data_IF_590660129897
#
_entry.id   IF_590660129897
#
_cell.length_a   1.000
_cell.length_b   1.000
_cell.length_c   1.000
_cell.angle_alpha   90.00
_cell.angle_beta   90.00
_cell.angle_gamma   90.00
#
_symmetry.space_group_name_H-M   'P 1'
#
loop_
_entity.id
_entity.type
_entity.pdbx_description
1 polymer ?
#
# COMPACT_ATOMS: atom_id res chain seq x y z
N UNK A 1 -3.31 28.09 41.83
CA UNK A 1 -2.38 27.51 41.55
C UNK A 1 -2.38 25.94 42.28
N UNK A 2 -2.74 25.19 41.52
CA UNK A 2 -2.54 23.90 41.92
C UNK A 2 -2.48 23.00 40.22
N UNK A 3 -1.07 22.56 40.60
CA UNK A 3 -0.29 21.90 39.47
C UNK A 3 -0.43 20.32 40.01
N UNK A 4 -0.64 19.68 38.99
CA UNK A 4 -1.08 18.00 38.94
C UNK A 4 -0.96 17.57 37.21
N UNK A 5 -0.11 18.00 36.78
CA UNK A 5 1.24 16.66 36.07
C UNK A 5 0.26 15.91 35.66
N UNK A 6 0.48 15.36 34.13
CA UNK A 6 0.75 14.13 33.66
C UNK A 6 -0.40 13.40 33.03
N UNK A 7 -1.02 13.90 31.80
CA UNK A 7 -1.82 13.21 30.95
C UNK A 7 -0.98 12.12 30.36
N UNK A 8 -1.07 10.71 31.36
CA UNK A 8 -0.08 9.94 30.66
C UNK A 8 -0.69 9.39 29.29
N UNK A 9 0.13 9.41 28.21
CA UNK A 9 0.15 8.80 26.82
C UNK A 9 0.43 7.42 26.75
N UNK A 10 -0.14 6.36 26.93
CA UNK A 10 -0.28 4.97 27.01
C UNK A 10 0.24 5.03 25.32
N UNK A 11 1.42 4.72 25.02
CA UNK A 11 1.64 4.61 23.96
C UNK A 11 1.72 2.80 23.96
N UNK A 12 0.80 2.26 23.12
CA UNK A 12 0.72 1.12 22.68
C UNK A 12 1.60 0.39 21.93
N UNK A 13 2.45 -0.10 22.45
CA UNK A 13 3.69 -0.70 21.40
C UNK A 13 3.03 -1.78 20.71
N UNK A 14 2.62 -1.05 19.12
CA UNK A 14 2.37 -2.45 18.55
C UNK A 14 3.39 -3.25 17.91
N UNK A 15 3.65 -4.48 18.58
CA UNK A 15 4.79 -5.71 18.11
C UNK A 15 3.96 -5.78 16.98
N UNK A 16 4.79 -5.47 15.61
CA UNK A 16 4.62 -5.91 14.18
C UNK A 16 5.92 -6.46 13.88
N UNK A 17 5.22 -8.04 14.13
CA UNK A 17 6.67 -8.49 12.62
C UNK A 17 6.72 -8.09 11.95
N UNK A 18 7.95 -8.20 11.28
CA UNK A 18 8.62 -7.61 10.46
C UNK A 18 8.27 -8.47 9.14
N UNK A 19 7.39 -7.54 8.19
CA UNK A 19 6.92 -7.90 6.66
C UNK A 19 8.13 -8.26 5.67
N UNK A 20 8.09 -9.43 5.61
CA UNK A 20 9.58 -9.16 4.38
C UNK A 20 8.66 -9.85 2.77
N UNK A 21 9.45 -8.50 1.97
CA UNK A 21 9.08 -8.60 0.31
C UNK A 21 10.05 -8.30 -0.13
N UNK A 22 10.05 -9.66 -1.44
CA UNK A 22 11.58 -9.04 -2.51
C UNK A 22 11.11 -8.35 -3.39
N UNK A 23 11.11 -6.96 -3.25
CA UNK A 23 10.52 -5.98 -4.05
C UNK A 23 11.67 -6.28 -5.43
N UNK A 24 13.05 -6.72 -5.77
CA UNK A 24 13.96 -7.18 -6.94
C UNK A 24 13.17 -7.80 -7.53
N UNK A 25 13.37 -9.35 -7.17
CA UNK A 25 12.57 -10.14 -7.91
C UNK A 25 11.05 -9.93 -8.50
N UNK A 26 10.22 -9.58 -7.99
CA UNK A 26 8.74 -9.03 -8.26
C UNK A 26 9.05 -7.86 -9.42
N UNK A 27 9.79 -7.02 -9.10
CA UNK A 27 10.06 -5.79 -10.03
C UNK A 27 10.78 -6.44 -11.81
N UNK A 28 11.77 -7.54 -11.61
CA UNK A 28 12.27 -8.09 -12.68
C UNK A 28 11.86 -8.92 -13.29
N UNK A 29 10.62 -9.82 -12.82
CA UNK A 29 9.50 -10.99 -12.73
C UNK A 29 8.48 -10.32 -13.86
N UNK A 30 8.10 -8.85 -13.24
CA UNK A 30 6.80 -8.34 -14.20
C UNK A 30 7.07 -7.44 -15.11
N UNK A 31 8.82 -6.72 -15.12
CA UNK A 31 9.15 -6.03 -16.40
C UNK A 31 9.76 -7.03 -17.53
N UNK A 32 9.88 -8.50 -16.93
CA UNK A 32 10.56 -9.44 -18.10
C UNK A 32 9.22 -9.90 -18.98
N UNK A 33 7.83 -10.20 -18.15
CA UNK A 33 6.91 -10.45 -18.24
C UNK A 33 5.86 -9.72 -19.02
N UNK A 34 5.84 -8.12 -18.75
CA UNK A 34 4.67 -7.44 -19.56
C UNK A 34 5.86 -6.04 -20.25
N UNK A 35 6.57 -6.78 -20.75
CA UNK A 35 6.61 -5.72 -21.99
C UNK A 35 8.33 -4.96 -22.18
N UNK A 36 8.93 -5.08 -20.84
CA UNK A 36 9.89 -3.93 -20.61
C UNK A 36 10.80 -4.68 -21.43
N UNK A 37 11.42 -6.04 -21.85
CA UNK A 37 12.32 -6.45 -22.47
C UNK A 37 12.46 -6.35 -23.79
N UNK A 38 10.97 -5.96 -24.02
CA UNK A 38 11.24 -5.25 -25.60
C UNK A 38 10.88 -3.76 -25.67
N UNK A 39 11.52 -3.04 -24.48
CA UNK A 39 11.34 -1.45 -24.57
C UNK A 39 9.87 -0.51 -24.62
N UNK A 40 8.68 -1.94 -24.49
CA UNK A 40 7.45 -1.05 -24.53
C UNK A 40 7.17 -0.98 -22.90
N UNK A 41 7.14 0.50 -22.97
CA UNK A 41 7.02 1.06 -21.64
C UNK A 41 5.18 1.81 -21.85
N UNK A 42 4.34 1.68 -22.47
CA UNK A 42 2.90 1.49 -22.83
C UNK A 42 2.36 0.46 -22.12
N UNK A 43 2.97 -0.76 -22.27
CA UNK A 43 2.08 -2.16 -22.16
C UNK A 43 2.49 -1.96 -20.42
N UNK A 44 4.10 -1.90 -20.23
CA UNK A 44 4.30 -1.90 -18.92
C UNK A 44 3.63 -0.90 -17.69
N UNK A 45 3.31 0.13 -18.49
CA UNK A 45 2.69 1.22 -17.38
C UNK A 45 0.91 0.77 -17.10
N UNK A 46 0.35 0.13 -18.45
CA UNK A 46 -1.07 -0.69 -18.28
C UNK A 46 -1.18 -1.35 -17.47
N UNK A 47 -0.03 -2.54 -17.01
CA UNK A 47 0.03 -3.44 -16.12
C UNK A 47 -0.14 -2.95 -14.55
N UNK A 48 1.05 -1.70 -14.94
CA UNK A 48 1.30 -1.45 -13.48
C UNK A 48 -0.60 -0.53 -13.40
N UNK A 49 -0.86 0.13 -13.57
CA UNK A 49 -2.42 0.46 -13.35
C UNK A 49 -3.06 -0.69 -13.34
N UNK A 50 -3.48 -1.50 -13.80
CA UNK A 50 -3.94 -2.87 -13.54
C UNK A 50 -4.14 -3.80 -11.90
N UNK A 51 -2.59 -3.87 -12.33
CA UNK A 51 -2.19 -4.17 -10.91
C UNK A 51 -2.81 -3.55 -9.43
N UNK A 52 -2.46 -2.68 -9.49
CA UNK A 52 -2.77 -1.41 -8.85
C UNK A 52 -4.23 -1.17 -8.39
N UNK A 53 -5.31 -1.19 -9.00
CA UNK A 53 -6.33 -1.43 -9.10
C UNK A 53 -7.14 -2.67 -8.72
N UNK A 54 -6.60 -3.90 -9.32
CA UNK A 54 -6.45 -5.20 -8.45
C UNK A 54 -6.12 -5.13 -6.93
N UNK A 55 -5.38 -4.77 -6.81
CA UNK A 55 -4.70 -4.58 -4.99
C UNK A 55 -5.67 -3.53 -4.12
N UNK A 56 -6.32 -2.30 -5.11
CA UNK A 56 -6.99 -1.82 -4.02
C UNK A 56 -8.67 -1.97 -4.25
N UNK A 57 -8.90 -3.21 -5.37
CA UNK A 57 -10.29 -3.93 -4.70
C UNK A 57 -10.20 -4.93 -4.30
N UNK A 58 -8.95 -5.45 -4.07
CA UNK A 58 -8.72 -7.00 -3.12
C UNK A 58 -8.60 -6.71 -1.73
N UNK A 59 -8.27 -5.49 -1.44
CA UNK A 59 -7.86 -4.64 0.30
C UNK A 59 -9.44 -3.66 0.59
N UNK A 60 -10.06 -3.63 -0.32
CA UNK A 60 -11.33 -2.52 -0.44
C UNK A 60 -11.12 -0.92 -0.54
N UNK A 61 -9.92 -1.20 -1.08
CA UNK A 61 -9.14 0.27 -0.80
C UNK A 61 -9.62 1.06 -2.25
N UNK A 62 -10.15 1.18 -2.56
CA UNK A 62 -10.79 1.95 -3.78
C UNK A 62 -11.36 3.28 -3.24
N UNK A 63 -11.16 4.74 -4.04
CA UNK A 63 -10.86 5.90 -3.79
C UNK A 63 -12.01 6.31 -3.81
N UNK A 64 -13.26 5.36 -4.76
CA UNK A 64 -14.36 5.93 -4.54
C UNK A 64 -15.12 4.81 -5.22
N UNK A 65 -16.72 4.84 -5.21
CA UNK A 65 -17.43 3.61 -5.52
C UNK A 65 -18.62 4.62 -6.03
N UNK A 66 -19.02 6.18 -6.10
CA UNK A 66 -20.27 6.75 -6.63
C UNK A 66 -19.82 8.01 -6.71
N UNK A 67 -20.51 9.06 -6.27
CA UNK A 67 -20.50 10.43 -6.17
C UNK A 67 -19.76 11.12 -5.18
N UNK A 68 -18.82 11.29 -6.06
CA UNK A 68 -17.92 11.89 -4.68
C UNK A 68 -16.33 11.51 -4.98
N UNK A 69 -15.27 11.94 -4.79
CA UNK A 69 -13.57 11.59 -4.58
C UNK A 69 -13.30 11.01 -3.12
N UNK A 70 -13.39 10.03 -2.79
CA UNK A 70 -13.08 10.11 -1.16
C UNK A 70 -11.65 9.64 -1.14
N UNK A 71 -10.99 10.79 -0.45
CA UNK A 71 -9.47 10.50 -0.32
C UNK A 71 -9.21 9.21 0.97
N UNK A 72 -9.26 8.05 0.53
CA UNK A 72 -8.58 7.30 2.10
C UNK A 72 -6.93 7.18 2.34
N UNK A 73 -6.31 7.92 2.92
CA UNK A 73 -5.55 7.93 3.54
C UNK A 73 -4.84 6.33 3.98
N UNK A 74 -3.46 6.07 3.93
CA UNK A 74 -2.97 5.12 4.33
C UNK A 74 -2.81 5.17 5.52
N UNK A 75 -2.92 3.68 6.51
CA UNK A 75 -3.44 3.77 7.66
C UNK A 75 -1.85 3.15 8.36
N UNK A 76 -1.54 3.87 9.64
CA UNK A 76 -0.15 4.09 9.52
C UNK A 76 0.29 2.35 10.28
N UNK A 77 -1.00 1.52 10.68
CA UNK A 77 -0.56 -0.44 11.23
C UNK A 77 -1.27 -0.52 9.77
N UNK A 78 -0.34 -1.58 8.94
CA UNK A 78 -0.85 -2.35 7.83
C UNK A 78 -0.28 -3.70 8.16
N UNK A 79 -1.22 -4.75 8.74
CA UNK A 79 -0.62 -6.02 8.87
C UNK A 79 -0.65 -7.00 7.63
N UNK A 80 -1.45 -6.67 6.56
CA UNK A 80 -0.84 -7.65 5.25
C UNK A 80 -0.16 -8.46 4.95
N UNK A 81 -0.18 -9.35 4.70
CA UNK A 81 1.60 -9.84 4.30
C UNK A 81 1.14 -10.33 2.52
N UNK A 82 -0.08 -10.05 1.85
CA UNK A 82 -0.55 -10.36 0.55
C UNK A 82 0.24 -9.38 -0.70
#
# INVERSE_FOLDING_TARGET
MGDIEGMEIDAVEAQTEPMSLDILAITNDSRMTYGLRRQDYQTYRQYCTRRLHRLRQVLNFTHSKGKGFQTKEIPVDFTDSR
#
